data_IF_066702702441
#
_entry.id   IF_066702702441
#
_cell.length_a   1.000
_cell.length_b   1.000
_cell.length_c   1.000
_cell.angle_alpha   90.00
_cell.angle_beta   90.00
_cell.angle_gamma   90.00
#
_symmetry.space_group_name_H-M   'P 1'
#
loop_
_entity.id
_entity.type
_entity.pdbx_description
1 polymer ?
#
# COMPACT_ATOMS: atom_id res chain seq x y z
N UNK A 1 34.12 -16.09 0.99
CA UNK A 1 33.46 -16.55 2.38
C UNK A 1 32.53 -15.13 2.75
N UNK A 2 32.92 -14.02 3.02
CA UNK A 2 31.94 -12.92 3.03
C UNK A 2 30.76 -12.58 2.37
N UNK A 3 31.32 -12.39 1.09
CA UNK A 3 30.28 -12.42 0.49
C UNK A 3 29.00 -13.42 0.29
N UNK A 4 29.03 -14.32 0.44
CA UNK A 4 28.18 -15.43 0.69
C UNK A 4 27.35 -14.98 1.90
N UNK A 5 27.94 -14.29 3.04
CA UNK A 5 27.25 -13.95 4.25
C UNK A 5 26.39 -12.60 3.60
N UNK A 6 26.80 -11.75 3.03
CA UNK A 6 25.85 -10.75 2.64
C UNK A 6 24.68 -10.94 1.95
N UNK A 7 24.81 -11.61 0.97
CA UNK A 7 23.80 -12.05 0.57
C UNK A 7 23.25 -12.64 0.60
N UNK A 8 23.28 -13.56 2.02
CA UNK A 8 22.28 -14.20 2.46
C UNK A 8 21.89 -13.01 3.70
N UNK A 9 22.56 -12.44 4.61
CA UNK A 9 22.00 -11.29 5.45
C UNK A 9 20.72 -10.54 4.12
N UNK A 10 21.13 -10.33 3.21
CA UNK A 10 20.44 -9.29 2.21
C UNK A 10 19.00 -10.57 1.96
N UNK A 11 18.51 -11.42 1.58
CA UNK A 11 17.65 -12.64 1.83
C UNK A 11 17.11 -12.04 2.62
N UNK A 12 17.47 -12.66 3.67
CA UNK A 12 16.70 -12.50 5.03
C UNK A 12 16.12 -10.97 5.54
N UNK A 13 16.52 -10.03 5.55
CA UNK A 13 16.28 -8.85 5.33
C UNK A 13 14.72 -9.22 4.48
N UNK A 14 15.26 -9.37 3.24
CA UNK A 14 13.68 -9.26 2.19
C UNK A 14 12.66 -9.94 2.59
N UNK A 15 12.89 -11.62 3.57
CA UNK A 15 12.06 -12.26 3.57
C UNK A 15 11.75 -11.82 5.05
N UNK A 16 12.47 -11.42 5.98
CA UNK A 16 11.49 -10.53 6.84
C UNK A 16 10.17 -9.42 6.70
N UNK A 17 10.55 -8.49 5.45
CA UNK A 17 9.96 -7.55 5.41
C UNK A 17 8.80 -8.05 4.97
N UNK A 18 8.78 -9.17 4.04
CA UNK A 18 8.14 -10.10 3.50
C UNK A 18 7.00 -10.70 4.81
N UNK A 19 7.48 -10.80 5.56
CA UNK A 19 6.87 -11.77 6.38
C UNK A 19 5.70 -10.71 7.18
N UNK A 20 6.54 -9.20 7.48
CA UNK A 20 6.23 -8.40 8.27
C UNK A 20 5.07 -7.91 7.31
N UNK A 21 4.60 -7.80 6.27
CA UNK A 21 3.85 -7.06 5.30
C UNK A 21 3.05 -8.16 5.14
N UNK A 22 3.15 -9.57 5.04
CA UNK A 22 1.74 -10.56 4.84
C UNK A 22 1.41 -10.40 6.37
N UNK A 23 2.27 -10.33 7.34
CA UNK A 23 1.46 -10.57 8.40
C UNK A 23 0.21 -9.33 9.01
N UNK A 24 0.98 -8.41 8.27
CA UNK A 24 -0.14 -7.10 8.45
C UNK A 24 -1.00 -7.03 7.78
N UNK A 25 -1.08 -7.42 6.35
CA UNK A 25 -1.91 -7.52 5.87
C UNK A 25 -3.22 -8.71 5.91
N UNK A 26 -2.87 -9.72 6.74
CA UNK A 26 -3.66 -10.84 7.43
C UNK A 26 -3.94 -10.04 9.13
N UNK A 27 -3.50 -9.29 9.38
CA UNK A 27 -3.66 -8.37 10.66
C UNK A 27 -5.22 -7.60 10.19
N UNK A 28 -4.99 -7.05 8.95
CA UNK A 28 -6.21 -6.32 8.41
C UNK A 28 -7.26 -6.83 7.32
N UNK A 29 -7.11 -7.66 7.34
CA UNK A 29 -7.99 -9.18 6.22
C UNK A 29 -9.54 -8.06 6.41
N UNK A 30 -10.10 -8.12 7.71
CA UNK A 30 -10.99 -8.08 8.09
C UNK A 30 -11.40 -6.16 8.12
N UNK A 31 -10.58 -5.34 8.71
CA UNK A 31 -10.85 -3.95 8.75
C UNK A 31 -10.77 -3.77 7.38
N UNK A 32 -12.29 -2.51 6.85
CA UNK A 32 -13.17 -1.97 6.12
C UNK A 32 -12.05 -1.04 5.28
N UNK A 33 -12.19 -0.60 4.08
CA UNK A 33 -11.37 -0.09 3.54
C UNK A 33 -9.77 -0.48 3.01
N UNK A 34 -9.68 -1.57 4.08
CA UNK A 34 -7.94 -1.86 4.14
C UNK A 34 -7.33 -1.95 2.85
N UNK A 35 -5.76 -1.59 2.19
CA UNK A 35 -5.57 -1.89 0.86
C UNK A 35 -3.90 -2.55 1.19
N UNK A 36 -4.08 -3.68 0.33
CA UNK A 36 -3.06 -4.78 0.68
C UNK A 36 -1.82 -4.69 0.27
N UNK A 37 -1.02 -3.98 1.38
CA UNK A 37 0.65 -3.90 0.86
C UNK A 37 1.39 -5.14 -0.15
N UNK A 38 2.07 -4.42 -1.31
CA UNK A 38 2.84 -5.58 -2.11
C UNK A 38 4.32 -5.10 -2.05
N UNK A 39 5.40 -6.02 -1.81
CA UNK A 39 6.33 -5.74 -1.96
C UNK A 39 6.72 -5.98 -3.34
N UNK A 40 7.73 -5.47 -3.66
CA UNK A 40 8.63 -5.86 -4.99
C UNK A 40 10.11 -5.76 -4.78
N UNK A 41 10.65 -6.72 -5.12
CA UNK A 41 11.99 -7.13 -4.69
C UNK A 41 12.97 -7.19 -6.41
N UNK A 42 14.10 -6.68 -6.71
CA UNK A 42 14.62 -6.18 -7.49
C UNK A 42 16.19 -7.55 -7.41
N UNK A 43 16.53 -7.90 -8.38
CA UNK A 43 17.91 -8.35 -8.17
C UNK A 43 19.06 -7.35 -8.22
N UNK A 44 20.20 -7.28 -7.83
CA UNK A 44 21.41 -6.12 -7.86
C UNK A 44 22.03 -6.79 -9.05
N UNK A 45 22.63 -5.21 -9.85
CA UNK A 45 23.43 -5.81 -11.10
C UNK A 45 24.40 -7.06 -10.66
N UNK A 46 23.96 -7.92 -12.45
CA UNK A 46 25.24 -8.79 -12.38
C UNK A 46 26.73 -7.76 -12.72
N UNK A 47 27.82 -8.38 -11.72
CA UNK A 47 28.56 -8.07 -12.00
C UNK A 47 29.62 -9.13 -13.03
N UNK A 48 29.95 -8.48 -14.49
CA UNK A 48 30.62 -9.33 -15.00
C UNK A 48 31.75 -10.15 -14.67
N UNK A 49 32.22 -11.07 -14.07
CA UNK A 49 33.71 -11.86 -14.04
C UNK A 49 34.74 -12.26 -15.07
N UNK A 50 35.71 -12.00 -15.15
CA UNK A 50 36.86 -12.05 -16.31
C UNK A 50 37.63 -12.62 -15.31
N UNK A 51 38.01 -13.90 -16.30
CA UNK A 51 39.74 -14.48 -16.41
C UNK A 51 40.70 -14.04 -17.31
N UNK A 52 41.59 -13.99 -16.93
CA UNK A 52 42.80 -13.62 -17.45
C UNK A 52 43.78 -14.61 -17.54
N UNK A 53 43.86 -15.61 -19.09
CA UNK A 53 44.59 -16.76 -18.97
C UNK A 53 46.01 -16.09 -20.24
N UNK A 54 47.03 -17.01 -19.80
CA UNK A 54 47.82 -16.43 -20.70
C UNK A 54 49.13 -15.29 -20.39
N UNK A 55 50.44 -15.77 -20.34
CA UNK A 55 51.69 -15.32 -19.60
C UNK A 55 51.69 -13.63 -20.40
N UNK A 56 52.81 -12.96 -20.13
CA UNK A 56 52.86 -11.43 -20.65
C UNK A 56 52.06 -10.83 -21.41
N UNK A 57 52.56 -12.28 -22.48
CA UNK A 57 52.20 -11.48 -24.18
C UNK A 57 51.06 -12.13 -24.35
N UNK A 58 50.29 -12.52 -23.88
CA UNK A 58 48.26 -13.27 -24.27
C UNK A 58 47.48 -12.81 -23.40
N UNK A 59 47.53 -11.71 -22.90
CA UNK A 59 46.40 -11.00 -21.52
C UNK A 59 44.96 -11.15 -22.64
N UNK A 60 44.67 -12.43 -22.33
CA UNK A 60 43.29 -12.13 -23.41
C UNK A 60 42.28 -12.35 -22.45
N UNK A 61 41.17 -11.28 -21.82
CA UNK A 61 40.64 -11.21 -21.48
C UNK A 61 39.00 -12.65 -21.67
N UNK A 62 38.93 -13.22 -20.85
CA UNK A 62 38.04 -14.61 -21.13
C UNK A 62 36.54 -14.24 -20.18
N UNK A 63 35.80 -14.02 -20.70
CA UNK A 63 34.35 -13.69 -19.94
C UNK A 63 34.20 -14.97 -19.25
N UNK A 64 34.19 -15.24 -18.16
CA UNK A 64 33.60 -16.29 -17.29
C UNK A 64 32.11 -16.27 -16.50
N UNK A 65 31.20 -15.13 -16.57
CA UNK A 65 29.72 -15.33 -16.50
C UNK A 65 29.83 -14.08 -15.62
N UNK A 66 28.60 -13.82 -14.62
CA UNK A 66 28.49 -13.07 -14.09
C UNK A 66 27.61 -13.39 -12.64
N UNK A 67 28.13 -12.30 -11.34
CA UNK A 67 28.27 -12.47 -10.17
C UNK A 67 27.09 -11.32 -9.76
N UNK A 68 25.68 -12.34 -9.59
CA UNK A 68 24.62 -11.51 -9.09
C UNK A 68 24.92 -11.15 -7.18
N UNK A 69 24.70 -10.00 -6.94
CA UNK A 69 24.88 -9.50 -5.57
C UNK A 69 23.84 -9.72 -4.64
N UNK A 70 22.81 -10.47 -5.15
CA UNK A 70 21.56 -10.82 -4.41
C UNK A 70 20.12 -10.44 -4.60
N UNK A 71 19.50 -10.30 -3.93
CA UNK A 71 18.12 -9.52 -3.80
C UNK A 71 17.87 -8.04 -2.90
N UNK A 72 17.43 -7.10 -3.53
CA UNK A 72 17.10 -6.31 -2.62
C UNK A 72 15.42 -5.44 -2.60
N UNK A 73 14.82 -5.05 -1.80
CA UNK A 73 13.74 -4.62 -1.74
C UNK A 73 13.71 -3.23 -2.77
N UNK A 74 13.09 -3.10 -3.86
CA UNK A 74 12.56 -2.39 -4.65
C UNK A 74 12.03 -1.22 -4.39
N UNK A 75 10.85 -1.73 -3.57
CA UNK A 75 9.46 -1.24 -2.78
C UNK A 75 8.46 -1.45 -2.89
N UNK A 76 7.21 -0.54 -2.10
CA UNK A 76 5.92 -1.05 -1.67
C UNK A 76 5.03 -0.33 -2.29
N UNK A 77 3.77 -1.44 -3.16
CA UNK A 77 2.93 -0.44 -3.75
C UNK A 77 1.52 -0.74 -2.44
N UNK A 78 0.43 -0.05 -3.21
CA UNK A 78 -0.89 -0.13 -2.39
C UNK A 78 -1.76 -0.96 -3.48
N UNK A 79 -2.21 -2.12 -3.20
CA UNK A 79 -3.02 -2.66 -3.88
C UNK A 79 -4.64 -2.00 -3.99
N UNK A 80 -4.54 -1.28 -4.50
CA UNK A 80 -6.04 -0.18 -5.35
C UNK A 80 -7.04 -0.90 -6.09
N UNK A 81 -6.89 -2.33 -6.05
CA UNK A 81 -8.30 -3.46 -6.53
C UNK A 81 -8.98 -2.85 -5.67
N UNK A 82 -10.84 -3.14 -5.97
CA UNK A 82 -12.03 -3.02 -5.32
C UNK A 82 -12.20 -4.11 -5.06
N UNK A 83 -12.08 -4.52 -3.36
CA UNK A 83 -12.68 -5.55 -2.86
C UNK A 83 -13.98 -5.76 -2.48
N UNK A 84 -14.24 -7.07 -2.11
CA UNK A 84 -15.78 -7.59 -2.45
C UNK A 84 -16.56 -6.69 -1.24
N UNK A 85 -17.91 -5.95 -1.96
CA UNK A 85 -18.55 -5.84 -0.80
C UNK A 85 -19.69 -6.28 -0.25
N UNK A 86 -19.96 -6.22 1.18
CA UNK A 86 -20.13 -6.91 2.16
C UNK A 86 -21.25 -6.02 2.28
N UNK A 87 -22.97 -6.58 2.38
CA UNK A 87 -23.94 -5.85 2.66
C UNK A 87 -23.74 -6.20 4.21
N UNK A 88 -24.29 -4.85 5.08
CA UNK A 88 -24.35 -5.30 6.34
C UNK A 88 -25.64 -4.74 6.74
N UNK A 89 -26.39 -4.26 8.02
CA UNK A 89 -27.74 -4.02 8.23
C UNK A 89 -27.69 -2.94 8.91
N UNK A 90 -26.70 -1.90 8.18
CA UNK A 90 -26.12 -0.66 9.36
C UNK A 90 -26.24 0.61 8.27
N UNK A 91 -27.44 0.94 8.65
CA UNK A 91 -27.79 2.75 7.72
C UNK A 91 -26.92 3.15 7.53
N UNK A 92 -25.49 3.17 8.10
CA UNK A 92 -24.47 4.49 8.43
C UNK A 92 -23.59 4.29 7.59
N UNK A 93 -23.62 2.58 7.27
CA UNK A 93 -22.20 2.18 6.37
C UNK A 93 -22.94 2.42 4.91
N UNK A 94 -21.22 2.70 4.06
CA UNK A 94 -21.43 3.29 2.79
C UNK A 94 -20.20 2.27 2.20
N UNK A 95 -20.30 1.89 0.93
CA UNK A 95 -19.31 1.38 0.50
C UNK A 95 -19.16 2.38 -0.93
N UNK A 96 -17.62 2.65 -1.52
CA UNK A 96 -17.44 2.63 -2.62
C UNK A 96 -17.93 1.47 -3.76
N UNK A 97 -18.36 2.35 -5.18
CA UNK A 97 -18.33 0.71 -6.23
C UNK A 97 -17.38 0.79 -7.42
N UNK A 98 -17.13 2.42 -7.07
CA UNK A 98 -15.91 3.28 -7.82
C UNK A 98 -14.44 3.28 -7.22
N UNK A 99 -13.75 3.85 -7.97
CA UNK A 99 -12.36 3.79 -8.07
C UNK A 99 -13.02 5.34 -7.21
N UNK A 100 -12.45 6.11 -6.01
CA UNK A 100 -12.47 7.19 -5.15
C UNK A 100 -12.41 6.82 -3.91
N UNK A 101 -12.20 8.15 -2.83
CA UNK A 101 -12.08 7.99 -1.42
C UNK A 101 -13.05 9.02 -1.08
N UNK A 102 -13.84 8.81 0.52
CA UNK A 102 -14.36 9.42 0.85
C UNK A 102 -13.76 10.88 1.60
N UNK A 103 -14.17 12.19 1.33
CA UNK A 103 -13.33 13.43 2.51
C UNK A 103 -13.46 13.34 3.48
N UNK A 104 -12.57 13.63 4.44
CA UNK A 104 -13.36 14.11 5.77
C UNK A 104 -12.19 14.91 6.67
N UNK A 105 -13.00 15.34 7.24
CA UNK A 105 -12.02 16.61 8.01
C UNK A 105 -11.61 16.41 9.52
N UNK A 106 -10.48 16.68 9.90
CA UNK A 106 -9.91 16.70 11.66
C UNK A 106 -10.46 17.63 11.61
N UNK A 107 -10.44 17.35 13.09
CA UNK A 107 -10.90 18.44 13.97
C UNK A 107 -9.69 19.41 13.80
N UNK A 108 -8.49 19.04 13.54
CA UNK A 108 -7.64 20.47 13.00
C UNK A 108 -7.82 20.98 11.91
N UNK A 109 -8.89 21.14 11.28
CA UNK A 109 -9.09 21.30 9.86
C UNK A 109 -8.51 20.85 8.80
N UNK A 110 -8.10 20.07 8.36
CA UNK A 110 -6.87 19.31 7.65
C UNK A 110 -8.33 17.86 7.16
N UNK A 111 -8.08 17.98 6.01
CA UNK A 111 -8.79 17.36 4.92
C UNK A 111 -7.91 16.44 5.11
N UNK A 112 -8.70 14.31 4.75
CA UNK A 112 -8.16 13.55 4.59
C UNK A 112 -8.89 12.64 3.42
N UNK A 113 -8.56 11.32 3.32
CA UNK A 113 -9.59 10.77 2.34
C UNK A 113 -9.39 9.46 2.93
N UNK A 114 -10.18 8.90 2.68
CA UNK A 114 -10.72 7.53 3.58
C UNK A 114 -11.41 6.38 2.50
N UNK A 115 -10.80 5.30 2.53
CA UNK A 115 -12.00 4.08 2.01
C UNK A 115 -12.60 3.59 2.61
N UNK A 116 -12.55 3.46 3.71
CA UNK A 116 -13.26 3.32 5.26
C UNK A 116 -14.63 4.16 5.16
N UNK A 117 -15.71 3.16 5.15
CA UNK A 117 -17.44 3.66 5.24
C UNK A 117 -18.02 3.55 6.38
N UNK A 118 -17.61 2.71 7.42
CA UNK A 118 -18.29 2.23 8.52
C UNK A 118 -18.32 3.93 9.56
N UNK A 119 -19.26 4.76 8.88
CA UNK A 119 -19.33 5.64 9.66
C UNK A 119 -20.55 5.88 10.72
N UNK A 120 -20.56 6.86 11.62
CA UNK A 120 -21.50 6.78 13.39
C UNK A 120 -21.84 7.94 12.86
N UNK A 121 -23.30 8.54 13.59
CA UNK A 121 -23.34 10.19 13.75
C UNK A 121 -23.15 10.66 15.21
N UNK A 122 -22.74 11.76 15.16
CA UNK A 122 -22.65 12.52 16.04
C UNK A 122 -24.16 13.21 16.89
N UNK A 123 -23.65 13.85 17.78
CA UNK A 123 -25.16 14.96 18.21
C UNK A 123 -25.42 15.44 17.14
N UNK A 124 -24.88 16.33 16.50
CA UNK A 124 -25.08 17.00 15.57
C UNK A 124 -26.44 16.59 14.30
N UNK A 125 -26.28 14.92 14.27
CA UNK A 125 -26.80 14.15 13.42
C UNK A 125 -25.78 14.13 12.02
N UNK A 126 -24.05 14.57 12.12
CA UNK A 126 -23.40 14.35 10.93
C UNK A 126 -22.29 13.12 11.16
N UNK A 127 -22.64 12.80 9.86
CA UNK A 127 -21.41 11.27 9.54
C UNK A 127 -20.05 11.75 9.86
N UNK A 128 -19.60 10.93 11.13
CA UNK A 128 -18.25 11.09 11.58
C UNK A 128 -17.59 10.05 11.66
N UNK A 129 -16.10 9.33 11.36
CA UNK A 129 -15.37 8.19 11.62
C UNK A 129 -15.35 8.05 13.10
N UNK A 130 -15.02 6.71 13.12
CA UNK A 130 -15.05 6.01 14.28
C UNK A 130 -13.51 6.84 14.90
N UNK A 131 -12.70 7.47 14.77
CA UNK A 131 -11.89 8.11 14.71
C UNK A 131 -12.09 10.30 15.24
N UNK A 132 -14.19 9.99 14.62
CA UNK A 132 -14.09 11.52 15.16
C UNK A 132 -14.08 12.76 14.00
N UNK A 133 -13.68 12.03 13.15
CA UNK A 133 -13.34 12.95 11.77
C UNK A 133 -14.97 12.95 10.76
N UNK A 134 -15.22 14.75 10.64
CA UNK A 134 -16.64 14.48 9.76
C UNK A 134 -16.14 14.50 8.34
N UNK A 135 -17.42 13.28 8.08
CA UNK A 135 -17.33 13.13 6.79
C UNK A 135 -18.14 14.66 6.16
N UNK A 136 -17.44 15.38 4.81
CA UNK A 136 -17.89 15.85 3.82
C UNK A 136 -18.28 15.22 2.81
N UNK A 137 -19.26 16.30 2.26
CA UNK A 137 -19.60 15.88 0.71
C UNK A 137 -19.54 16.80 -0.24
N UNK A 138 -20.37 16.95 -1.55
CA UNK A 138 -20.09 18.17 -2.46
C UNK A 138 -20.16 19.47 -2.12
N UNK A 139 -19.01 20.23 -2.34
CA UNK A 139 -19.20 22.02 -1.55
C UNK A 139 -17.97 21.63 -0.44
N UNK A 140 -17.77 20.91 0.52
CA UNK A 140 -16.88 20.50 1.58
C UNK A 140 -17.68 20.82 2.97
N UNK A 141 -18.71 20.33 2.56
CA UNK A 141 -20.04 20.71 3.70
C UNK A 141 -20.09 19.50 4.32
N UNK A 142 -20.25 19.29 6.03
CA UNK A 142 -20.49 18.31 6.88
C UNK A 142 -21.60 17.72 6.18
N UNK A 143 -21.59 16.67 5.69
CA UNK A 143 -22.86 15.63 5.54
C UNK A 143 -23.93 15.21 6.72
N UNK A 144 -24.80 15.50 6.50
CA UNK A 144 -26.00 15.36 7.59
C UNK A 144 -27.04 14.31 7.26
N UNK A 145 -27.30 13.53 9.05
CA UNK A 145 -28.11 12.23 8.35
C UNK A 145 -29.50 12.71 7.99
N UNK A 146 -30.00 14.10 7.93
CA UNK A 146 -31.02 15.20 7.69
C UNK A 146 -31.33 15.27 6.09
N UNK A 147 -30.02 15.41 5.21
CA UNK A 147 -30.00 15.72 3.89
C UNK A 147 -30.07 14.61 3.39
N UNK A 148 -31.18 13.72 3.13
CA UNK A 148 -31.30 12.79 2.29
C UNK A 148 -30.22 11.83 1.44
N UNK A 149 -30.68 10.41 1.58
CA UNK A 149 -29.97 9.18 1.43
C UNK A 149 -29.36 9.15 0.20
N UNK A 150 -28.84 10.01 -0.81
CA UNK A 150 -28.22 10.02 -1.52
C UNK A 150 -26.83 10.54 -1.52
N UNK A 151 -25.92 9.73 -0.87
CA UNK A 151 -24.43 10.33 -1.40
C UNK A 151 -24.19 10.54 -2.63
N UNK A 152 -24.27 11.68 -3.26
CA UNK A 152 -22.95 11.52 -4.87
C UNK A 152 -22.10 12.33 -3.96
N UNK A 153 -21.19 11.17 -3.64
CA UNK A 153 -19.65 10.87 -3.71
C UNK A 153 -18.91 11.14 -4.68
N UNK A 154 -18.70 12.63 -4.49
CA UNK A 154 -17.54 13.66 -5.65
C UNK A 154 -15.83 12.92 -5.89
N UNK A 155 -16.20 11.54 -6.94
CA UNK A 155 -14.94 11.17 -7.35
C UNK A 155 -13.95 11.74 -7.87
N UNK A 156 -12.72 11.24 -6.85
CA UNK A 156 -11.40 12.37 -7.67
C UNK A 156 -11.38 11.56 -8.68
N UNK A 157 -11.29 11.63 -9.37
CA UNK A 157 -10.46 11.32 -10.88
C UNK A 157 -9.18 11.52 -10.66
N UNK A 158 -8.06 10.61 -10.46
CA UNK A 158 -6.16 11.12 -10.46
C UNK A 158 -5.84 11.60 -11.64
#
# INVERSE_FOLDING_TARGET
MIRGLDILSRNINVLQKRQETTSGNIANVKTTGYQAKKLFQSTLDEVALHNYQGGAQANTRHDIGGLAFGNQLAGTSLEQAAGAIKQTDQATDFALLSDGYFTVRTPAGETLYTRKGDFTLNQQNQYVTQEGYVVLGNGNQPVTAADNPQFQVRLFEP
#
